data_IF_036446370251
#
_entry.id   IF_036446370251
#
_cell.length_a   1.000
_cell.length_b   1.000
_cell.length_c   1.000
_cell.angle_alpha   90.00
_cell.angle_beta   90.00
_cell.angle_gamma   90.00
#
_symmetry.space_group_name_H-M   'P 1'
#
loop_
_entity.id
_entity.type
_entity.pdbx_description
1 polymer ?
#
# COMPACT_ATOMS: atom_id res chain seq x y z
N UNK A 1 -25.44 -3.76 -29.51
CA UNK A 1 -24.94 -3.49 -28.35
C UNK A 1 -23.76 -2.48 -27.64
N UNK A 2 -23.72 -1.33 -27.13
CA UNK A 2 -23.30 -0.60 -27.30
C UNK A 2 -21.77 -0.81 -26.35
N UNK A 3 -21.01 0.01 -26.82
CA UNK A 3 -19.94 0.01 -26.34
C UNK A 3 -20.07 -0.20 -24.43
N UNK A 4 -20.61 0.90 -24.22
CA UNK A 4 -21.16 1.34 -22.71
C UNK A 4 -21.93 -0.07 -22.14
N UNK A 5 -22.67 -0.40 -22.71
CA UNK A 5 -23.58 -1.86 -22.42
C UNK A 5 -22.65 -3.23 -22.27
N UNK A 6 -21.36 -3.46 -22.75
CA UNK A 6 -20.44 -4.38 -22.98
C UNK A 6 -19.71 -4.22 -21.58
N UNK A 7 -19.71 -2.94 -21.73
CA UNK A 7 -18.12 -1.87 -20.21
C UNK A 7 -19.11 -2.49 -18.91
N UNK A 8 -20.56 -2.15 -19.26
CA UNK A 8 -21.41 -2.78 -17.60
C UNK A 8 -21.41 -4.01 -17.55
N UNK A 9 -21.66 -5.01 -18.90
CA UNK A 9 -22.06 -6.37 -18.65
C UNK A 9 -20.30 -6.91 -18.15
N UNK A 10 -19.27 -6.20 -18.55
CA UNK A 10 -18.14 -6.49 -17.86
C UNK A 10 -17.90 -6.20 -16.56
N UNK A 11 -18.27 -5.15 -15.63
CA UNK A 11 -18.09 -4.67 -14.49
C UNK A 11 -19.75 -5.44 -13.63
N UNK A 12 -20.38 -5.77 -14.20
CA UNK A 12 -22.05 -6.74 -13.61
C UNK A 12 -21.55 -8.08 -13.99
N UNK A 13 -20.67 -8.62 -14.39
CA UNK A 13 -19.80 -10.08 -14.21
C UNK A 13 -18.86 -9.93 -12.86
N UNK A 14 -18.05 -8.97 -12.67
CA UNK A 14 -16.78 -8.72 -11.27
C UNK A 14 -18.14 -8.77 -10.44
N UNK A 15 -19.11 -8.07 -9.80
CA UNK A 15 -19.67 -8.26 -8.95
C UNK A 15 -20.44 -10.00 -8.40
N UNK A 16 -20.35 -10.67 -9.61
CA UNK A 16 -21.17 -12.04 -9.66
C UNK A 16 -20.29 -13.29 -9.53
N UNK A 17 -18.97 -13.05 -9.73
CA UNK A 17 -18.12 -13.93 -9.02
C UNK A 17 -18.25 -14.84 -7.47
N UNK A 18 -18.64 -16.35 -7.96
CA UNK A 18 -19.40 -16.51 -6.82
C UNK A 18 -18.53 -17.73 -6.08
N UNK A 19 -17.41 -18.11 -6.84
CA UNK A 19 -16.77 -19.54 -6.17
C UNK A 19 -15.06 -18.82 -6.09
N UNK A 20 -14.89 -18.97 -5.22
CA UNK A 20 -13.57 -18.79 -4.15
C UNK A 20 -12.24 -19.34 -5.12
N UNK A 21 -11.33 -19.21 -4.37
CA UNK A 21 -9.77 -19.00 -5.25
C UNK A 21 -9.34 -20.91 -4.91
N UNK A 22 -10.04 -21.48 -4.37
CA UNK A 22 -10.28 -22.96 -4.25
C UNK A 22 -11.12 -23.69 -4.42
N UNK A 23 -12.17 -23.10 -5.52
CA UNK A 23 -13.41 -23.97 -6.29
C UNK A 23 -14.19 -24.10 -5.92
N UNK A 24 -14.68 -23.83 -4.43
CA UNK A 24 -15.97 -24.05 -3.63
C UNK A 24 -17.19 -22.69 -4.09
N UNK A 25 -18.29 -22.94 -3.38
CA UNK A 25 -19.84 -21.76 -3.70
C UNK A 25 -18.95 -21.09 -2.99
N UNK A 26 -18.94 -19.22 -2.99
CA UNK A 26 -18.60 -18.91 -1.86
C UNK A 26 -19.96 -18.54 -1.39
N UNK A 27 -19.84 -18.78 0.26
CA UNK A 27 -21.45 -18.31 1.31
C UNK A 27 -21.83 -16.51 0.93
N UNK A 28 -23.09 -17.15 0.46
CA UNK A 28 -23.56 -15.71 0.44
C UNK A 28 -24.46 -15.17 2.25
N UNK A 29 -24.20 -13.37 2.00
CA UNK A 29 -24.49 -12.71 3.16
C UNK A 29 -25.86 -13.06 3.87
N UNK A 30 -26.09 -12.67 4.76
CA UNK A 30 -27.22 -12.49 5.30
C UNK A 30 -28.42 -11.52 4.96
N UNK A 31 -27.72 -10.33 4.79
CA UNK A 31 -28.58 -9.02 3.77
C UNK A 31 -28.56 -9.54 2.50
N UNK A 32 -27.68 -10.48 2.44
CA UNK A 32 -28.30 -10.37 0.40
C UNK A 32 -29.21 -11.82 0.33
N UNK A 33 -29.02 -12.83 1.63
CA UNK A 33 -29.83 -14.02 1.41
C UNK A 33 -31.31 -13.64 1.82
N UNK A 34 -31.05 -12.72 2.54
CA UNK A 34 -33.19 -12.13 2.77
C UNK A 34 -33.19 -11.23 1.74
N UNK A 35 -32.38 -10.73 1.20
CA UNK A 35 -32.85 -9.39 -0.02
C UNK A 35 -33.61 -10.72 -1.19
N UNK A 36 -32.68 -11.60 -1.28
CA UNK A 36 -33.22 -12.42 -2.38
C UNK A 36 -34.49 -13.35 -2.08
N UNK A 37 -34.32 -13.76 -0.62
CA UNK A 37 -36.32 -13.84 -0.09
C UNK A 37 -37.18 -13.30 -0.12
N UNK A 38 -36.77 -12.08 0.01
CA UNK A 38 -37.93 -11.53 -0.31
C UNK A 38 -38.23 -11.19 -1.69
N UNK A 39 -37.40 -10.84 -2.06
CA UNK A 39 -37.87 -10.86 -4.01
C UNK A 39 -38.36 -11.95 -4.97
N UNK A 40 -38.46 -13.36 -4.58
CA UNK A 40 -39.21 -14.13 -4.68
C UNK A 40 -40.72 -14.21 -4.46
N UNK A 41 -41.34 -13.33 -4.89
CA UNK A 41 -42.81 -12.72 -4.83
C UNK A 41 -42.93 -12.53 -6.26
N UNK A 42 -44.49 -12.85 -6.42
CA UNK A 42 -45.42 -12.85 -7.88
C UNK A 42 -44.45 -13.53 -9.33
N UNK A 43 -43.92 -14.69 -8.80
CA UNK A 43 -43.17 -15.76 -9.96
C UNK A 43 -44.40 -16.45 -10.31
N UNK A 44 -44.15 -16.86 -11.85
CA UNK A 44 -44.82 -17.97 -12.21
C UNK A 44 -43.55 -19.15 -11.99
N UNK A 45 -43.99 -20.38 -11.22
CA UNK A 45 -42.88 -21.17 -11.67
C UNK A 45 -43.45 -22.60 -11.37
N UNK A 46 -42.92 -23.17 -12.77
CA UNK A 46 -43.14 -24.16 -13.49
C UNK A 46 -42.11 -25.64 -12.34
N UNK A 47 -42.38 -26.68 -13.16
CA UNK A 47 -42.01 -27.69 -12.37
C UNK A 47 -40.53 -28.43 -13.61
N UNK A 48 -40.24 -27.82 -14.32
CA UNK A 48 -39.60 -28.74 -15.47
C UNK A 48 -38.13 -27.75 -15.77
N UNK A 49 -37.11 -28.41 -15.53
CA UNK A 49 -35.60 -26.98 -15.72
C UNK A 49 -35.73 -27.13 -17.08
N UNK A 50 -36.23 -25.86 -17.35
CA UNK A 50 -35.86 -25.05 -18.34
C UNK A 50 -34.87 -24.10 -17.96
N UNK A 51 -34.07 -23.33 -19.16
CA UNK A 51 -32.88 -22.17 -18.96
C UNK A 51 -33.34 -21.35 -18.01
N UNK A 52 -32.62 -20.81 -16.86
CA UNK A 52 -33.76 -20.00 -15.89
C UNK A 52 -33.59 -19.03 -16.29
N UNK A 53 -33.02 -18.15 -17.36
CA UNK A 53 -33.64 -17.13 -18.03
C UNK A 53 -34.91 -17.40 -19.37
N UNK A 54 -35.76 -18.61 -19.14
CA UNK A 54 -36.31 -18.47 -19.82
C UNK A 54 -37.78 -18.85 -18.51
N UNK A 55 -37.57 -19.77 -17.84
CA UNK A 55 -38.43 -19.94 -16.70
C UNK A 55 -37.98 -20.47 -15.39
N UNK A 56 -38.74 -20.17 -14.31
CA UNK A 56 -38.75 -20.29 -13.03
C UNK A 56 -38.79 -22.16 -12.70
N UNK A 57 -38.01 -22.40 -12.44
CA UNK A 57 -38.08 -23.76 -12.23
C UNK A 57 -38.75 -24.14 -10.07
N UNK A 58 -39.03 -25.00 -9.94
CA UNK A 58 -39.21 -25.33 -8.22
C UNK A 58 -37.89 -25.24 -7.86
N UNK A 59 -37.17 -26.50 -8.37
CA UNK A 59 -36.14 -27.05 -8.38
C UNK A 59 -34.64 -25.78 -8.17
N UNK A 60 -35.05 -25.20 -9.26
CA UNK A 60 -33.89 -23.95 -8.96
C UNK A 60 -33.92 -22.82 -7.52
N UNK A 61 -35.34 -22.77 -7.30
CA UNK A 61 -35.55 -21.91 -6.26
C UNK A 61 -35.17 -23.01 -5.05
N UNK A 62 -35.40 -24.25 -5.28
CA UNK A 62 -35.24 -24.75 -3.86
C UNK A 62 -33.08 -24.88 -3.68
N UNK A 63 -32.53 -25.09 -4.46
CA UNK A 63 -31.09 -25.29 -4.73
C UNK A 63 -30.51 -23.95 -4.29
N UNK A 64 -31.30 -22.84 -4.30
CA UNK A 64 -31.44 -21.48 -4.17
C UNK A 64 -31.37 -21.38 -2.70
N UNK A 65 -32.29 -21.75 -1.60
CA UNK A 65 -33.21 -21.51 -0.51
C UNK A 65 -32.11 -22.55 0.33
N UNK A 66 -31.79 -23.73 -0.24
CA UNK A 66 -31.02 -24.97 0.55
C UNK A 66 -29.44 -24.25 0.86
N UNK A 67 -28.93 -23.13 -0.07
CA UNK A 67 -27.77 -23.02 0.02
C UNK A 67 -27.85 -22.00 0.72
N UNK A 68 -28.64 -21.40 1.59
CA UNK A 68 -28.86 -19.98 2.58
C UNK A 68 -28.45 -21.32 3.63
N UNK A 69 -27.19 -19.71 4.81
CA UNK A 69 -26.96 -20.83 5.29
C UNK A 69 -27.77 -20.96 6.92
N UNK A 70 -28.41 -19.88 6.94
CA UNK A 70 -28.88 -18.66 8.58
C UNK A 70 -30.55 -19.40 8.08
N UNK A 71 -30.37 -20.67 9.08
CA UNK A 71 -32.36 -21.33 9.07
C UNK A 71 -32.98 -20.40 8.82
N UNK A 72 -33.37 -19.56 9.72
CA UNK A 72 -34.43 -18.67 9.57
C UNK A 72 -35.08 -18.03 8.24
N UNK A 73 -33.89 -17.46 7.64
CA UNK A 73 -34.26 -16.69 6.20
C UNK A 73 -34.32 -18.07 5.03
N UNK A 74 -34.03 -19.46 5.61
CA UNK A 74 -34.40 -20.06 4.60
C UNK A 74 -35.67 -20.93 5.14
N UNK A 75 -36.21 -21.21 5.93
CA UNK A 75 -37.21 -20.95 6.63
C UNK A 75 -38.80 -20.40 5.81
N UNK A 76 -38.22 -19.06 6.23
CA UNK A 76 -39.18 -18.15 5.67
C UNK A 76 -39.04 -18.11 3.79
N UNK A 77 -38.00 -17.96 3.39
CA UNK A 77 -38.02 -18.31 2.24
C UNK A 77 -38.90 -19.71 1.42
N UNK A 78 -38.85 -20.69 2.41
CA UNK A 78 -39.38 -21.96 1.58
C UNK A 78 -41.00 -21.63 2.18
N UNK A 79 -41.34 -21.11 3.09
CA UNK A 79 -43.09 -20.41 3.21
C UNK A 79 -43.31 -19.76 2.06
N UNK A 80 -42.63 -18.87 1.97
CA UNK A 80 -42.46 -17.60 0.71
C UNK A 80 -43.36 -18.51 -0.89
N UNK A 81 -42.22 -19.50 -0.92
CA UNK A 81 -43.12 -20.46 -2.32
C UNK A 81 -44.05 -20.11 -2.50
N UNK A 82 -45.07 -20.91 -1.58
CA UNK A 82 -46.56 -20.81 -1.93
C UNK A 82 -47.42 -19.88 -1.29
N UNK A 83 -47.17 -19.26 -0.61
CA UNK A 83 -47.65 -18.13 -0.07
C UNK A 83 -47.80 -16.78 -1.02
N UNK A 84 -46.31 -16.64 -2.26
CA UNK A 84 -46.69 -15.18 -2.79
C UNK A 84 -46.13 -15.63 -4.50
N UNK A 85 -46.16 -16.71 -4.58
CA UNK A 85 -45.62 -16.91 -6.25
C UNK A 85 -46.72 -18.31 -6.55
N UNK A 86 -46.90 -17.84 -8.02
CA UNK A 86 -48.07 -19.14 -8.24
C UNK A 86 -47.25 -19.87 -8.93
N UNK A 87 -47.60 -21.44 -8.43
CA UNK A 87 -47.12 -22.24 -9.27
C UNK A 87 -47.88 -23.58 -10.06
N UNK A 88 -47.54 -24.12 -11.19
CA UNK A 88 -48.01 -24.90 -11.91
C UNK A 88 -48.47 -26.16 -11.03
N UNK A 89 -49.64 -26.84 -11.59
CA UNK A 89 -50.10 -27.96 -10.88
C UNK A 89 -49.52 -28.88 -10.73
N UNK A 90 -48.39 -29.28 -11.75
CA UNK A 90 -47.22 -29.88 -11.61
C UNK A 90 -46.26 -29.63 -10.93
N UNK A 91 -45.97 -28.25 -10.86
CA UNK A 91 -44.71 -28.27 -9.99
C UNK A 91 -45.29 -28.24 -8.39
N UNK A 92 -46.68 -28.10 -7.74
CA UNK A 92 -47.03 -28.43 -6.75
C UNK A 92 -47.56 -29.71 -6.66
N UNK A 93 -47.47 -30.99 -7.34
CA UNK A 93 -47.67 -32.27 -7.31
C UNK A 93 -46.33 -32.66 -7.08
N UNK A 94 -45.31 -31.84 -7.59
CA UNK A 94 -43.59 -32.71 -7.29
C UNK A 94 -43.25 -31.70 -6.54
N UNK A 95 -43.79 -30.92 -5.43
CA UNK A 95 -43.13 -30.13 -4.24
C UNK A 95 -42.09 -31.05 -3.85
N UNK A 96 -42.54 -32.07 -3.16
CA UNK A 96 -41.49 -32.39 -1.97
C UNK A 96 -39.90 -33.02 -2.45
N UNK A 97 -40.39 -33.73 -4.16
CA UNK A 97 -39.09 -34.34 -4.89
C UNK A 97 -38.54 -33.17 -5.46
N UNK A 98 -38.87 -32.08 -5.59
CA UNK A 98 -38.06 -30.79 -5.98
C UNK A 98 -37.30 -30.35 -4.97
N UNK A 99 -37.83 -30.67 -3.58
CA UNK A 99 -37.26 -30.07 -2.59
C UNK A 99 -36.15 -30.75 -2.01
N UNK A 100 -36.02 -32.15 -2.42
CA UNK A 100 -35.17 -33.22 -1.44
C UNK A 100 -34.55 -32.97 -2.59
N UNK A 101 -34.31 -32.93 -4.34
CA UNK A 101 -33.30 -32.95 -4.89
C UNK A 101 -32.53 -31.34 -4.82
N UNK A 102 -33.24 -30.49 -4.80
CA UNK A 102 -32.77 -29.16 -4.62
C UNK A 102 -31.35 -29.04 -3.22
N UNK A 103 -31.97 -29.89 -2.09
CA UNK A 103 -31.52 -29.61 -0.57
C UNK A 103 -29.67 -30.51 -1.52
N UNK A 104 -29.69 -31.57 -2.34
CA UNK A 104 -28.46 -32.26 -2.64
C UNK A 104 -27.27 -31.59 -3.36
N UNK A 105 -28.24 -30.56 -4.37
CA UNK A 105 -27.39 -29.29 -4.99
C UNK A 105 -27.39 -28.11 -4.66
N UNK A 106 -27.10 -27.09 -3.12
CA UNK A 106 -27.46 -25.76 -2.67
C UNK A 106 -26.16 -25.00 -3.26
N UNK A 107 -27.46 -24.12 -3.89
CA UNK A 107 -26.22 -22.85 -4.56
C UNK A 107 -27.31 -21.71 -4.35
N UNK A 108 -26.62 -21.02 -3.31
CA UNK A 108 -27.45 -19.51 -2.88
C UNK A 108 -27.76 -18.43 -3.91
N UNK A 109 -26.68 -18.72 -4.52
CA UNK A 109 -26.74 -17.70 -6.00
C UNK A 109 -27.50 -17.79 -6.90
N UNK A 110 -27.83 -18.95 -6.73
CA UNK A 110 -28.74 -19.26 -8.20
C UNK A 110 -30.34 -18.45 -8.02
N UNK A 111 -30.66 -17.77 -6.86
CA UNK A 111 -31.43 -16.64 -6.23
C UNK A 111 -31.19 -15.57 -6.86
N UNK A 112 -29.87 -15.19 -7.18
CA UNK A 112 -29.75 -13.76 -8.03
C UNK A 112 -29.91 -13.69 -9.59
N UNK A 113 -30.00 -14.89 -9.98
CA UNK A 113 -30.16 -15.05 -11.28
C UNK A 113 -31.31 -15.18 -11.75
N UNK A 114 -32.64 -15.94 -10.79
CA UNK A 114 -33.68 -16.04 -10.64
C UNK A 114 -34.45 -14.51 -10.78
N UNK A 115 -33.72 -13.61 -9.87
CA UNK A 115 -34.63 -12.24 -9.60
C UNK A 115 -33.71 -11.52 -10.52
N UNK A 116 -32.58 -11.06 -11.04
CA UNK A 116 -32.15 -10.90 -12.39
C UNK A 116 -33.19 -11.48 -13.90
N UNK A 117 -33.90 -12.19 -14.24
CA UNK A 117 -34.35 -12.32 -15.32
C UNK A 117 -36.26 -12.55 -14.58
N UNK A 118 -36.52 -12.62 -13.65
CA UNK A 118 -37.89 -12.78 -13.45
C UNK A 118 -38.58 -11.67 -12.45
N UNK A 119 -37.48 -10.86 -12.14
CA UNK A 119 -37.59 -9.76 -11.52
C UNK A 119 -36.78 -8.85 -11.64
N UNK A 120 -36.69 -7.90 -12.82
CA UNK A 120 -35.67 -7.13 -12.82
C UNK A 120 -35.20 -5.87 -12.18
N UNK A 121 -36.92 -5.30 -12.05
CA UNK A 121 -36.57 -4.35 -11.32
C UNK A 121 -36.43 -4.22 -10.03
N UNK A 122 -36.98 -5.13 -9.26
CA UNK A 122 -36.23 -5.49 -8.03
C UNK A 122 -34.65 -6.01 -7.88
N UNK A 123 -34.16 -6.35 -8.80
CA UNK A 123 -32.87 -6.82 -8.47
C UNK A 123 -31.82 -5.89 -8.57
N UNK A 124 -32.20 -4.91 -9.93
CA UNK A 124 -31.66 -3.64 -10.19
C UNK A 124 -31.76 -2.21 -8.88
N UNK A 125 -32.45 -2.72 -8.24
CA UNK A 125 -32.63 -1.37 -7.29
C UNK A 125 -32.51 -2.37 -5.67
N UNK A 126 -32.78 -3.67 -5.92
CA UNK A 126 -31.61 -3.93 -4.34
C UNK A 126 -30.77 -5.12 -4.40
N UNK A 127 -30.79 -6.17 -5.10
CA UNK A 127 -29.57 -6.96 -5.53
C UNK A 127 -28.85 -6.66 -5.42
N UNK A 128 -28.42 -5.98 -6.41
CA UNK A 128 -27.49 -5.31 -7.55
C UNK A 128 -26.69 -4.56 -6.53
N UNK A 129 -26.92 -3.43 -5.78
CA UNK A 129 -26.56 -2.55 -4.81
C UNK A 129 -25.92 -2.94 -3.86
N UNK A 130 -26.33 -4.52 -3.23
CA UNK A 130 -25.90 -5.25 -2.59
C UNK A 130 -24.57 -6.09 -3.25
N UNK A 131 -24.91 -6.54 -3.93
CA UNK A 131 -24.00 -7.54 -4.64
C UNK A 131 -22.45 -6.19 -4.76
N UNK A 132 -22.78 -5.26 -5.03
CA UNK A 132 -21.80 -3.85 -5.41
C UNK A 132 -21.05 -3.67 -3.81
N UNK A 133 -21.50 -3.81 -2.63
CA UNK A 133 -21.59 -3.27 -1.38
C UNK A 133 -20.57 -4.72 -0.97
N UNK A 134 -21.54 -5.91 -0.82
CA UNK A 134 -20.58 -6.46 -0.73
C UNK A 134 -19.04 -7.09 -1.24
N UNK A 135 -19.00 -6.74 -2.50
CA UNK A 135 -17.58 -7.02 -3.19
C UNK A 135 -16.64 -6.26 -3.03
N UNK A 136 -17.41 -5.08 -2.51
CA UNK A 136 -16.36 -3.73 -1.76
C UNK A 136 -15.29 -3.85 -0.79
N UNK A 137 -16.50 -4.49 0.03
CA UNK A 137 -16.31 -5.17 1.58
C UNK A 137 -15.08 -6.35 1.62
N UNK A 138 -15.66 -6.98 0.98
CA UNK A 138 -14.72 -8.90 0.29
C UNK A 138 -13.15 -7.67 0.28
N UNK A 139 -13.47 -7.51 -0.85
CA UNK A 139 -11.97 -6.63 -1.18
C UNK A 139 -11.20 -5.67 -0.19
N UNK A 140 -12.03 -4.70 0.62
CA UNK A 140 -11.10 -4.06 1.57
C UNK A 140 -10.22 -5.18 2.79
N UNK A 141 -11.61 -5.87 2.80
CA UNK A 141 -11.48 -7.05 4.12
C UNK A 141 -10.10 -8.05 3.67
N UNK A 142 -9.93 -8.07 2.28
CA UNK A 142 -8.67 -8.93 1.90
C UNK A 142 -7.63 -8.29 2.18
N UNK A 143 -7.45 -6.52 1.55
CA UNK A 143 -6.88 -5.49 1.87
C UNK A 143 -6.20 -5.30 3.20
N UNK A 144 -6.99 -5.74 4.00
CA UNK A 144 -6.72 -5.39 5.60
C UNK A 144 -5.85 -6.54 6.03
N UNK A 145 -6.22 -7.79 5.63
CA UNK A 145 -5.80 -9.13 5.96
C UNK A 145 -4.08 -9.75 5.50
N UNK A 146 -4.13 -8.92 4.58
CA UNK A 146 -2.44 -8.70 3.90
C UNK A 146 -1.79 -7.98 4.18
N UNK A 147 -2.68 -6.82 4.73
CA UNK A 147 -1.57 -4.99 5.47
C UNK A 147 -1.22 -6.02 6.61
N UNK A 148 -1.49 -6.76 7.30
CA UNK A 148 -0.82 -7.18 8.21
C UNK A 148 0.04 -8.23 8.72
N UNK A 149 0.34 -9.06 7.33
CA UNK A 149 1.19 -10.07 7.43
C UNK A 149 2.51 -9.10 6.57
N UNK A 150 2.03 -8.11 5.98
CA UNK A 150 3.29 -7.19 5.32
C UNK A 150 4.69 -7.00 6.29
N UNK A 151 5.77 -7.28 6.80
CA UNK A 151 6.70 -6.88 7.18
C UNK A 151 7.03 -5.31 6.68
N UNK A 152 7.00 -4.25 8.44
CA UNK A 152 7.19 -3.31 8.51
C UNK A 152 8.50 -2.85 8.23
N UNK A 153 9.28 -2.38 7.58
CA UNK A 153 10.27 -1.70 7.21
C UNK A 153 10.39 0.21 7.97
N UNK A 154 11.92 0.64 8.18
CA UNK A 154 11.95 1.66 8.45
C UNK A 154 13.16 1.71 7.02
N UNK A 155 13.54 3.27 6.49
CA UNK A 155 14.27 3.30 6.31
C UNK A 155 15.63 3.35 6.81
N UNK A 156 16.60 2.80 6.30
CA UNK A 156 17.84 2.75 6.94
C UNK A 156 19.07 3.10 6.40
N UNK A 157 19.57 4.19 5.83
CA UNK A 157 20.65 4.53 4.84
C UNK A 157 22.11 3.81 5.19
N UNK A 158 22.32 2.74 6.01
CA UNK A 158 23.33 2.07 5.60
C UNK A 158 23.12 0.92 5.14
N UNK A 159 21.91 0.41 4.97
CA UNK A 159 21.22 -0.65 4.43
C UNK A 159 21.20 0.08 2.77
N UNK A 160 22.33 -1.21 1.86
CA UNK A 160 22.83 -0.79 0.67
C UNK A 160 21.18 -1.14 -0.59
N UNK A 161 19.96 -1.15 0.04
CA UNK A 161 19.00 -1.71 -0.61
C UNK A 161 18.51 0.02 -1.42
N UNK A 162 18.20 -0.50 -2.66
CA UNK A 162 17.75 0.95 -3.08
C UNK A 162 16.73 0.41 -3.84
N UNK A 163 16.33 1.79 -4.81
CA UNK A 163 15.61 1.56 -5.88
C UNK A 163 15.69 0.59 -7.45
N UNK A 164 16.93 0.55 -7.17
CA UNK A 164 17.94 -0.32 -8.91
C UNK A 164 17.46 -1.65 -8.16
N UNK A 165 17.66 -2.54 -7.12
CA UNK A 165 17.39 -3.42 -6.32
C UNK A 165 15.55 -3.73 -6.84
N UNK A 166 14.77 -3.03 -6.43
CA UNK A 166 13.71 -3.03 -6.60
C UNK A 166 13.22 -3.47 -8.57
N UNK A 167 14.24 -2.58 -9.40
CA UNK A 167 13.78 -2.97 -10.17
C UNK A 167 14.45 -4.11 -11.23
N UNK A 168 15.73 -4.27 -10.30
CA UNK A 168 16.19 -5.98 -10.62
C UNK A 168 15.17 -6.98 -10.19
N UNK A 169 15.06 -7.11 -8.72
CA UNK A 169 14.01 -7.67 -8.67
C UNK A 169 12.10 -8.13 -9.80
N UNK A 170 12.44 -6.86 -10.09
CA UNK A 170 10.98 -6.86 -11.15
C UNK A 170 11.53 -7.78 -12.50
N UNK A 171 12.68 -7.13 -12.93
CA UNK A 171 13.27 -7.86 -13.81
C UNK A 171 13.09 -9.20 -13.74
N UNK A 172 13.24 -10.01 -12.97
CA UNK A 172 13.28 -11.15 -12.52
C UNK A 172 12.60 -11.95 -12.11
N UNK A 173 11.32 -11.14 -11.76
CA UNK A 173 10.21 -11.55 -11.86
C UNK A 173 9.41 -12.39 -10.28
N UNK A 174 10.65 -11.39 -9.15
CA UNK A 174 10.59 -12.37 -7.98
C UNK A 174 9.73 -11.67 -7.24
N UNK A 175 8.96 -11.09 -7.78
CA UNK A 175 7.53 -10.72 -6.79
C UNK A 175 6.21 -11.39 -7.64
N UNK A 176 6.53 -12.79 -8.06
CA UNK A 176 5.30 -13.73 -8.28
C UNK A 176 3.89 -13.26 -8.25
N UNK A 177 3.86 -12.05 -9.26
CA UNK A 177 2.42 -11.14 -9.38
C UNK A 177 2.01 -10.51 -8.06
N UNK A 178 2.61 -10.76 -6.48
CA UNK A 178 2.24 -10.12 -5.17
C UNK A 178 2.54 -8.78 -5.21
N UNK A 179 1.54 -7.52 -5.03
CA UNK A 179 1.64 -6.49 -4.41
C UNK A 179 2.49 -6.17 -3.02
N UNK A 180 2.34 -7.36 -2.49
CA UNK A 180 2.65 -7.10 -1.05
C UNK A 180 4.85 -6.99 -0.89
N UNK A 181 4.67 -8.49 -1.94
CA UNK A 181 6.29 -8.63 -1.46
C UNK A 181 7.05 -7.20 -2.15
N UNK A 182 6.27 -6.11 -3.51
CA UNK A 182 6.62 -4.86 -3.62
C UNK A 182 6.58 -3.87 -2.65
N UNK A 183 5.65 -3.92 -1.78
CA UNK A 183 5.23 -2.86 -1.08
C UNK A 183 6.59 -3.37 -0.05
N UNK A 184 6.48 -3.91 0.73
CA UNK A 184 7.85 -4.75 1.66
C UNK A 184 9.31 -4.28 1.35
N UNK A 185 9.84 -3.94 -0.12
CA UNK A 185 10.59 -3.58 -0.54
C UNK A 185 10.63 -1.91 -0.61
N UNK A 186 9.35 -1.45 -1.20
CA UNK A 186 9.49 -0.25 -1.06
C UNK A 186 9.34 0.43 0.35
N UNK A 187 8.86 0.07 1.56
CA UNK A 187 8.69 0.96 2.55
C UNK A 187 10.51 0.67 2.95
N UNK A 188 11.15 -0.29 2.61
CA UNK A 188 12.54 0.19 3.07
C UNK A 188 13.23 1.66 2.86
N UNK A 189 12.84 1.94 1.52
CA UNK A 189 13.39 2.99 0.75
C UNK A 189 12.00 4.45 0.72
N UNK A 190 10.99 4.36 1.14
CA UNK A 190 10.16 5.15 0.65
C UNK A 190 9.06 5.39 2.06
N UNK A 191 8.88 6.57 2.37
CA UNK A 191 7.78 7.23 3.13
C UNK A 191 6.77 8.56 2.42
N UNK A 192 5.79 8.76 3.28
CA UNK A 192 5.23 9.98 2.73
C UNK A 192 4.50 10.58 3.64
N UNK A 193 4.70 11.33 3.66
CA UNK A 193 4.41 12.96 4.41
C UNK A 193 3.23 13.57 3.94
N UNK A 194 2.54 14.22 4.81
CA UNK A 194 1.23 14.90 4.48
C UNK A 194 1.93 16.42 4.57
N UNK A 195 2.09 17.57 2.86
CA UNK A 195 2.75 18.92 3.21
C UNK A 195 1.62 19.74 2.80
N UNK A 196 1.71 21.19 2.63
CA UNK A 196 0.83 21.78 2.25
C UNK A 196 0.01 22.18 0.95
N UNK A 197 1.03 21.25 0.17
CA UNK A 197 0.41 21.29 -1.50
C UNK A 197 -0.03 19.96 -1.94
N UNK A 198 -0.16 18.74 -0.90
CA UNK A 198 -0.38 17.66 -0.96
C UNK A 198 0.50 16.41 -0.40
N UNK A 199 1.29 15.58 -0.94
CA UNK A 199 1.88 14.53 -0.56
C UNK A 199 3.68 14.94 -0.53
N UNK A 200 4.42 14.96 0.32
CA UNK A 200 5.96 14.56 -0.21
C UNK A 200 6.33 13.63 0.10
N UNK A 201 7.25 12.62 -0.74
CA UNK A 201 7.82 11.49 -1.17
C UNK A 201 9.21 12.16 0.19
N UNK A 202 9.63 10.90 0.85
CA UNK A 202 10.92 11.19 1.07
C UNK A 202 11.22 9.66 0.38
N UNK A 203 12.29 9.87 0.03
CA UNK A 203 12.83 8.72 -0.71
C UNK A 203 14.55 8.40 -0.40
N UNK A 204 15.09 6.95 0.02
CA UNK A 204 16.36 6.59 -0.18
C UNK A 204 17.10 6.51 -1.35
N UNK A 205 17.77 7.23 -1.58
CA UNK A 205 18.67 7.50 -2.93
C UNK A 205 20.17 6.85 -2.57
N UNK A 206 20.95 6.58 -3.85
CA UNK A 206 22.43 6.23 -3.55
C UNK A 206 23.05 7.74 -3.74
N UNK A 207 23.59 8.26 -3.27
CA UNK A 207 24.71 9.73 -3.36
C UNK A 207 26.27 9.20 -3.70
N UNK A 208 26.15 9.25 -4.47
CA UNK A 208 27.41 8.88 -5.81
C UNK A 208 28.69 9.72 -5.18
N UNK A 209 27.97 11.36 -4.79
CA UNK A 209 29.17 12.25 -4.38
C UNK A 209 29.55 11.60 -2.51
N UNK A 210 29.10 11.25 -1.84
CA UNK A 210 29.75 10.94 -0.65
C UNK A 210 29.87 9.11 -0.55
N UNK A 211 29.49 8.40 -1.91
CA UNK A 211 29.49 7.10 -1.69
C UNK A 211 28.37 6.49 -0.79
N UNK A 212 27.46 6.98 -0.15
CA UNK A 212 26.35 6.42 0.97
C UNK A 212 24.73 6.66 0.49
N UNK A 213 23.92 6.14 0.91
CA UNK A 213 22.47 6.28 0.56
C UNK A 213 22.16 7.90 1.39
N UNK A 214 21.51 8.61 0.77
CA UNK A 214 20.84 10.33 1.69
C UNK A 214 19.05 9.95 1.37
N UNK A 215 18.68 11.12 2.05
CA UNK A 215 17.26 10.86 1.99
C UNK A 215 17.15 12.16 1.07
N UNK A 216 16.27 11.79 0.22
CA UNK A 216 15.83 12.73 -0.91
C UNK A 216 14.40 13.03 -1.08
N UNK A 217 13.73 14.46 -1.15
CA UNK A 217 12.69 14.84 -1.08
C UNK A 217 11.56 15.02 -3.10
N UNK A 218 10.67 14.05 -3.22
CA UNK A 218 10.01 14.24 -4.43
C UNK A 218 8.48 14.67 -4.15
N UNK A 219 8.17 15.48 -4.95
CA UNK A 219 6.59 15.67 -5.23
C UNK A 219 6.03 14.28 -6.12
N UNK A 220 4.80 14.39 -5.85
CA UNK A 220 3.98 13.24 -6.75
C UNK A 220 4.09 13.07 -8.16
N UNK A 221 4.38 13.86 -9.06
CA UNK A 221 4.81 14.05 -10.30
C UNK A 221 5.97 13.25 -10.56
N UNK A 222 7.23 13.66 -9.72
CA UNK A 222 8.57 12.23 -10.00
C UNK A 222 8.82 11.26 -9.24
N UNK A 223 7.66 11.16 -8.52
CA UNK A 223 7.64 9.92 -7.66
C UNK A 223 6.88 9.00 -8.25
N UNK A 224 5.81 9.53 -8.88
CA UNK A 224 4.81 9.02 -10.20
C UNK A 224 5.99 8.19 -11.49
N UNK A 225 6.67 9.38 -11.84
CA UNK A 225 7.36 9.01 -13.10
C UNK A 225 8.70 7.90 -12.77
N UNK A 226 8.74 8.03 -11.50
CA UNK A 226 10.11 7.22 -11.12
C UNK A 226 9.55 5.67 -11.63
N UNK A 227 8.60 6.02 -10.07
CA UNK A 227 8.17 4.45 -10.25
C UNK A 227 7.18 3.50 -11.11
N UNK A 228 6.49 4.50 -12.21
CA UNK A 228 5.56 3.71 -13.33
C UNK A 228 6.78 3.66 -14.50
N UNK A 229 7.94 3.92 -14.73
CA UNK A 229 9.12 3.22 -15.03
C UNK A 229 9.40 1.59 -14.70
N UNK A 230 9.32 1.38 -13.45
CA UNK A 230 9.55 -0.10 -12.92
C UNK A 230 8.05 -1.30 -13.34
N UNK A 231 8.46 -2.31 -14.51
CA UNK A 231 6.84 -2.18 -14.76
C UNK A 231 7.02 -4.01 -13.73
N UNK A 232 6.51 -4.37 -13.42
CA UNK A 232 6.29 -5.69 -12.73
C UNK A 232 6.06 -6.83 -13.25
N UNK A 233 4.39 -6.65 -14.04
CA UNK A 233 3.71 -7.39 -14.55
C UNK A 233 2.17 -7.42 -15.40
N UNK A 234 1.74 -8.11 -16.17
CA UNK A 234 1.17 -7.77 -17.18
C UNK A 234 -0.30 -8.17 -16.86
N UNK A 235 -1.45 -7.53 -16.79
CA UNK A 235 -2.27 -8.25 -16.27
C UNK A 235 -4.04 -7.76 -17.40
N UNK A 236 -3.81 -8.90 -18.26
CA UNK A 236 -4.65 -8.51 -19.12
C UNK A 236 -3.94 -7.70 -20.30
N UNK A 237 -4.31 -6.19 -20.57
CA UNK A 237 -3.81 -5.06 -20.88
C UNK A 237 -3.18 -4.46 -20.38
N UNK A 238 -3.56 -4.47 -19.31
CA UNK A 238 -3.17 -3.24 -18.17
C UNK A 238 -1.54 -3.81 -17.89
N UNK A 239 -0.45 -2.74 -17.89
CA UNK A 239 0.68 -2.67 -17.56
C UNK A 239 0.72 -2.39 -15.90
N UNK A 240 0.86 -3.14 -14.93
CA UNK A 240 1.36 -3.44 -13.69
C UNK A 240 2.60 -2.53 -13.08
N UNK A 241 2.85 -1.70 -12.44
CA UNK A 241 4.20 -1.11 -12.11
C UNK A 241 3.92 -1.01 -10.64
N UNK A 242 5.19 -0.35 -9.97
CA UNK A 242 5.79 -0.33 -8.93
C UNK A 242 4.60 0.83 -8.22
N UNK A 243 4.13 1.74 -8.64
CA UNK A 243 3.59 2.96 -8.28
C UNK A 243 1.70 2.55 -7.93
N UNK A 244 1.65 1.05 -8.87
CA UNK A 244 0.39 0.60 -8.06
C UNK A 244 0.28 -0.26 -6.92
N UNK A 245 1.44 -0.78 -6.32
CA UNK A 245 2.15 -1.46 -5.30
C UNK A 245 1.71 -0.15 -4.01
N UNK A 246 2.52 1.10 -4.53
CA UNK A 246 2.75 2.33 -3.60
C UNK A 246 0.87 3.10 -3.53
N UNK A 247 0.57 3.04 -4.75
CA UNK A 247 -0.93 3.50 -4.57
C UNK A 247 -2.05 2.76 -3.55
N UNK A 248 -2.43 1.03 -4.00
CA UNK A 248 -2.40 -0.35 -3.01
C UNK A 248 -2.45 0.05 -1.41
N UNK A 249 -1.24 -0.11 -1.06
CA UNK A 249 -0.80 0.38 0.25
C UNK A 249 -0.28 1.47 0.60
N UNK A 250 -1.00 2.61 0.17
CA UNK A 250 -0.36 4.16 0.53
C UNK A 250 -0.18 4.33 2.10
N UNK A 251 -1.46 3.84 2.88
CA UNK A 251 -1.42 4.19 4.18
C UNK A 251 0.04 3.15 5.25
N UNK A 252 0.74 2.33 4.74
CA UNK A 252 1.98 1.60 5.33
C UNK A 252 3.01 2.98 4.97
N UNK A 253 2.90 3.80 3.87
CA UNK A 253 4.18 4.48 4.27
C UNK A 253 3.93 5.79 4.43
N UNK A 254 2.41 6.25 5.65
CA UNK A 254 2.60 7.15 5.94
C UNK A 254 3.07 7.79 7.12
N UNK A 255 3.60 9.18 7.03
CA UNK A 255 4.42 9.28 8.86
C UNK A 255 3.71 10.75 8.85
N UNK A 256 3.11 11.31 9.99
CA UNK A 256 2.60 12.65 10.35
C UNK A 256 3.69 13.59 10.39
N UNK A 257 4.77 13.77 9.83
CA UNK A 257 5.46 14.66 9.97
C UNK A 257 6.92 14.64 9.81
N UNK A 258 7.66 15.86 9.06
CA UNK A 258 9.14 15.07 9.38
C UNK A 258 9.94 16.05 10.54
N UNK A 259 10.76 15.40 11.02
CA UNK A 259 11.90 16.00 12.03
C UNK A 259 13.21 15.29 12.43
N UNK A 260 14.34 16.34 12.28
CA UNK A 260 16.07 16.06 12.18
C UNK A 260 15.81 14.70 13.02
N UNK A 261 15.33 14.59 13.65
CA UNK A 261 15.91 13.88 15.10
C UNK A 261 13.87 13.61 15.79
N UNK A 262 13.32 12.46 16.09
CA UNK A 262 11.98 12.26 16.83
C UNK A 262 12.05 10.86 16.94
N UNK A 263 12.18 10.36 18.61
CA UNK A 263 11.21 9.55 19.30
C UNK A 263 10.15 8.83 18.96
N UNK A 264 8.88 10.19 18.29
CA UNK A 264 7.75 9.37 17.70
C UNK A 264 7.82 8.20 16.38
N UNK A 265 7.58 7.50 16.76
CA UNK A 265 7.58 6.49 15.16
C UNK A 265 6.43 6.76 14.56
N UNK A 266 5.53 7.82 14.31
CA UNK A 266 4.76 8.29 13.24
C UNK A 266 5.74 9.24 12.63
N UNK A 267 6.54 10.04 13.25
CA UNK A 267 7.19 11.53 12.69
C UNK A 267 8.55 10.43 11.87
N UNK A 268 8.98 10.78 10.45
CA UNK A 268 9.91 10.71 10.17
C UNK A 268 11.17 11.26 10.55
N UNK A 269 12.15 10.60 10.93
CA UNK A 269 13.19 10.99 11.12
C UNK A 269 14.43 11.03 10.34
N UNK A 270 14.75 12.58 9.69
CA UNK A 270 15.60 12.73 9.15
C UNK A 270 17.44 11.68 9.06
N UNK A 271 17.83 12.53 10.23
CA UNK A 271 18.68 11.76 11.01
C UNK A 271 18.73 10.07 11.13
N UNK A 272 19.80 9.12 10.75
CA UNK A 272 19.72 7.88 11.11
C UNK A 272 21.29 7.39 11.50
N UNK A 273 21.58 8.69 11.86
CA UNK A 273 22.95 8.37 12.53
C UNK A 273 24.19 8.64 11.76
N UNK A 274 25.31 9.01 11.87
CA UNK A 274 26.83 9.15 11.63
C UNK A 274 27.31 7.84 10.46
N UNK A 275 27.87 8.39 9.44
CA UNK A 275 28.62 7.61 8.41
C UNK A 275 29.66 6.54 9.47
N UNK A 276 30.12 7.08 10.19
CA UNK A 276 31.23 6.28 10.84
C UNK A 276 30.57 5.55 12.12
N UNK A 277 31.12 4.87 12.72
CA UNK A 277 30.89 4.40 13.86
C UNK A 277 31.83 4.50 14.77
N UNK A 278 31.51 5.08 16.04
CA UNK A 278 31.81 5.89 17.23
C UNK A 278 33.08 4.44 17.94
N UNK A 279 34.52 4.85 18.14
CA UNK A 279 35.34 3.80 18.45
C UNK A 279 35.73 4.09 20.09
N UNK A 280 35.85 2.74 20.59
CA UNK A 280 35.80 2.68 22.14
C UNK A 280 37.69 3.92 22.32
N UNK A 281 38.17 3.92 21.89
CA UNK A 281 39.76 4.49 22.21
C UNK A 281 40.25 5.05 21.05
N UNK A 282 40.79 6.44 21.64
CA UNK A 282 41.45 7.48 20.08
C UNK A 282 42.41 7.15 20.37
N UNK A 283 42.82 7.10 18.97
CA UNK A 283 44.34 7.08 18.40
C UNK A 283 44.83 8.44 17.83
N UNK A 284 45.60 8.82 18.80
CA UNK A 284 45.57 10.19 18.74
C UNK A 284 47.12 10.84 17.79
N UNK A 285 47.60 9.61 17.23
CA UNK A 285 48.51 9.50 15.91
C UNK A 285 48.27 9.94 14.47
N UNK A 286 46.44 9.57 14.72
CA UNK A 286 45.71 9.68 13.59
C UNK A 286 45.36 10.75 13.59
N UNK A 287 44.82 11.70 14.13
CA UNK A 287 44.31 12.89 14.35
C UNK A 287 45.23 14.12 14.45
N UNK A 288 46.44 14.01 15.09
CA UNK A 288 47.67 14.67 15.47
C UNK A 288 47.75 16.15 14.27
N UNK A 289 47.96 15.67 12.80
CA UNK A 289 48.63 16.51 12.13
C UNK A 289 47.05 17.09 11.95
N UNK A 290 45.37 16.83 12.12
CA UNK A 290 44.46 17.46 11.96
C UNK A 290 44.72 19.10 13.31
N UNK A 291 44.72 17.99 14.37
CA UNK A 291 45.08 18.86 15.72
C UNK A 291 45.83 20.16 15.62
N UNK A 292 47.19 20.01 15.16
CA UNK A 292 48.04 20.40 14.88
C UNK A 292 47.80 22.15 13.68
N UNK A 293 47.10 21.25 12.56
CA UNK A 293 46.12 21.96 11.71
C UNK A 293 45.65 23.59 12.43
N UNK A 294 44.61 22.76 13.13
CA UNK A 294 43.75 23.54 13.87
C UNK A 294 44.58 24.83 14.89
N UNK A 295 45.18 24.08 15.26
CA UNK A 295 46.33 24.75 16.55
C UNK A 295 47.38 25.72 16.04
N UNK A 296 47.97 25.05 15.25
CA UNK A 296 49.37 26.14 14.74
C UNK A 296 48.74 27.40 13.52
N UNK A 297 47.90 26.53 13.14
CA UNK A 297 47.48 27.62 11.86
C UNK A 297 45.93 28.19 12.17
N UNK A 298 44.92 27.66 11.94
CA UNK A 298 43.57 28.43 12.11
C UNK A 298 43.37 29.03 13.52
N UNK A 299 44.22 28.33 14.47
CA UNK A 299 43.90 29.46 15.70
C UNK A 299 44.92 29.86 15.97
N UNK A 300 46.47 30.32 15.02
CA UNK A 300 47.40 30.62 15.61
C UNK A 300 47.99 30.58 16.53
N UNK A 301 48.29 29.22 17.29
CA UNK A 301 48.60 29.32 18.63
C UNK A 301 47.76 30.15 19.43
N UNK A 302 46.96 30.52 19.45
CA UNK A 302 45.45 30.98 20.45
C UNK A 302 44.77 29.56 20.81
N UNK A 303 45.56 29.15 22.33
CA UNK A 303 44.68 28.34 23.17
C UNK A 303 43.30 28.43 23.25
N UNK A 304 42.74 29.55 23.82
CA UNK A 304 41.31 29.99 23.61
C UNK A 304 40.64 29.88 22.54
N UNK A 305 40.94 30.26 21.13
CA UNK A 305 40.19 29.85 20.26
C UNK A 305 40.27 28.63 19.71
N UNK A 306 41.56 27.78 19.64
CA UNK A 306 41.93 26.83 19.39
C UNK A 306 41.07 25.16 20.05
N UNK A 307 40.66 25.73 21.74
CA UNK A 307 39.81 24.77 22.60
C UNK A 307 38.47 25.11 22.09
N UNK A 308 37.86 26.53 21.54
CA UNK A 308 36.41 26.86 21.19
C UNK A 308 36.38 26.50 19.56
N UNK A 309 37.42 26.21 18.93
CA UNK A 309 36.74 25.76 17.79
C UNK A 309 36.77 23.64 18.07
N UNK A 310 37.43 23.20 18.59
CA UNK A 310 37.31 21.50 19.33
C UNK A 310 35.96 21.11 19.53
N UNK A 311 35.62 22.60 20.52
CA UNK A 311 34.57 22.72 21.38
C UNK A 311 33.67 22.97 20.45
N UNK A 312 33.17 23.19 19.55
CA UNK A 312 32.17 23.37 18.58
C UNK A 312 32.55 22.49 17.59
N UNK A 313 33.17 21.95 17.26
CA UNK A 313 33.39 20.62 16.47
C UNK A 313 32.00 19.16 17.46
N UNK A 314 32.57 19.17 18.69
CA UNK A 314 32.54 18.43 19.62
C UNK A 314 30.66 18.34 19.98
N UNK A 315 30.37 19.71 19.60
CA UNK A 315 28.95 19.94 20.19
C UNK A 315 28.31 19.63 19.32
N UNK A 316 28.40 20.12 17.84
CA UNK A 316 27.98 19.30 17.00
C UNK A 316 27.55 18.05 16.40
N UNK A 317 28.40 17.18 16.69
CA UNK A 317 28.82 15.92 16.59
C UNK A 317 27.80 15.03 17.72
N UNK A 318 28.06 16.19 18.83
CA UNK A 318 27.42 15.19 20.10
C UNK A 318 25.82 15.77 20.25
N UNK A 319 25.64 16.78 19.58
CA UNK A 319 24.16 17.43 19.84
C UNK A 319 23.64 17.67 18.38
N UNK A 320 23.45 16.64 17.69
CA UNK A 320 23.07 16.72 16.19
C UNK A 320 21.73 17.70 16.20
N UNK A 321 20.73 17.52 16.94
CA UNK A 321 19.57 17.66 16.95
C UNK A 321 19.22 19.40 17.25
N UNK A 322 20.39 20.06 17.90
CA UNK A 322 20.45 21.55 18.12
C UNK A 322 21.30 22.04 17.27
N UNK A 323 20.80 23.58 17.11
CA UNK A 323 21.55 24.49 16.30
C UNK A 323 23.01 25.42 16.99
N UNK A 324 23.90 25.07 16.68
CA UNK A 324 24.73 26.07 17.73
C UNK A 324 24.22 27.13 17.41
N UNK A 325 23.61 28.26 16.99
CA UNK A 325 23.40 29.71 16.81
C UNK A 325 24.90 30.04 16.36
N UNK A 326 26.10 29.66 16.18
CA UNK A 326 26.76 30.46 15.95
C UNK A 326 27.24 29.88 14.64
N UNK A 327 28.31 30.93 14.22
CA UNK A 327 29.06 30.60 13.10
C UNK A 327 30.71 30.93 12.77
N UNK A 328 31.48 30.49 12.62
CA UNK A 328 32.92 30.31 12.01
C UNK A 328 33.00 31.03 10.75
N UNK A 329 33.66 32.44 10.99
CA UNK A 329 34.24 32.66 9.91
C UNK A 329 35.73 32.56 9.67
N UNK A 330 36.26 31.59 8.85
CA UNK A 330 37.89 31.64 8.76
C UNK A 330 38.48 32.87 7.50
N UNK A 331 39.24 33.81 7.82
CA UNK A 331 40.05 34.43 7.09
C UNK A 331 41.50 34.41 6.71
N UNK A 332 42.17 34.92 5.64
CA UNK A 332 43.60 34.45 5.53
C UNK A 332 43.49 33.69 3.97
N UNK A 333 45.34 33.79 3.54
CA UNK A 333 45.66 33.66 2.40
C UNK A 333 45.03 32.29 2.14
N UNK A 334 44.88 32.02 0.32
CA UNK A 334 44.90 30.81 0.05
C UNK A 334 45.96 29.40 0.34
N UNK A 335 45.35 28.56 -0.01
CA UNK A 335 46.08 27.34 0.52
C UNK A 335 46.56 27.20 2.21
N UNK A 336 45.95 27.78 2.83
CA UNK A 336 46.67 28.26 4.45
C UNK A 336 46.11 26.46 5.06
N UNK A 337 45.39 25.67 4.73
CA UNK A 337 44.21 25.06 4.98
C UNK A 337 43.10 25.14 5.67
N UNK A 338 42.45 25.88 5.13
CA UNK A 338 40.79 26.56 5.69
C UNK A 338 39.68 25.27 5.33
N UNK A 339 40.05 25.30 3.92
CA UNK A 339 39.13 23.75 3.44
C UNK A 339 39.34 22.65 4.09
N UNK A 340 40.70 22.42 4.55
CA UNK A 340 40.88 21.10 4.98
C UNK A 340 39.72 20.78 6.36
N UNK A 341 40.52 22.10 7.22
CA UNK A 341 39.26 22.43 8.55
C UNK A 341 38.10 21.93 8.24
N UNK A 342 37.33 22.63 7.13
CA UNK A 342 35.91 22.46 6.96
C UNK A 342 35.34 21.34 6.28
N UNK A 343 36.40 20.61 5.68
CA UNK A 343 36.19 19.15 4.89
C UNK A 343 35.76 18.17 5.94
N UNK A 344 36.69 17.96 7.15
CA UNK A 344 36.90 17.42 7.83
C UNK A 344 35.73 17.14 8.71
N UNK A 345 34.72 18.11 8.49
CA UNK A 345 33.58 18.26 9.04
C UNK A 345 32.62 17.88 8.28
N UNK A 346 32.56 18.18 7.09
CA UNK A 346 31.79 18.04 6.24
C UNK A 346 31.32 16.22 6.07
N UNK A 347 32.63 15.75 5.80
CA UNK A 347 33.07 14.45 5.75
C UNK A 347 31.99 14.06 7.41
N UNK A 348 32.67 14.15 8.53
CA UNK A 348 31.81 13.60 9.61
C UNK A 348 30.35 13.92 9.59
N UNK A 349 29.36 15.09 8.97
CA UNK A 349 28.83 14.85 8.78
C UNK A 349 28.02 14.41 7.53
N UNK A 350 28.87 13.40 6.91
CA UNK A 350 28.60 13.07 5.19
C UNK A 350 26.74 12.63 5.48
N UNK A 351 25.95 13.44 4.34
CA UNK A 351 24.63 12.77 3.98
C UNK A 351 23.84 14.17 4.86
N UNK A 352 24.12 15.16 5.89
CA UNK A 352 23.49 15.86 6.37
C UNK A 352 24.30 17.78 6.12
N UNK A 353 25.87 17.32 5.57
CA UNK A 353 26.17 18.27 5.49
C UNK A 353 25.98 18.84 3.47
N UNK A 354 26.55 20.07 3.62
CA UNK A 354 26.72 20.64 1.78
C UNK A 354 28.53 21.29 1.61
N UNK A 355 28.86 20.99 0.66
CA UNK A 355 30.15 20.92 0.27
C UNK A 355 30.61 22.51 0.39
N UNK A 356 31.76 22.17 0.75
CA UNK A 356 32.27 24.06 0.45
C UNK A 356 31.69 24.73 -0.78
N UNK A 357 30.98 25.62 -1.07
CA UNK A 357 30.53 26.85 -1.84
C UNK A 357 30.93 27.70 -1.86
N UNK A 358 31.80 27.45 -3.23
CA UNK A 358 32.61 28.76 -3.91
C UNK A 358 31.96 29.79 -4.18
N UNK A 359 30.96 29.69 -4.64
CA UNK A 359 30.40 30.32 -5.36
C UNK A 359 28.43 30.78 -4.12
N UNK A 360 28.49 32.03 -4.16
CA UNK A 360 27.32 32.55 -3.31
C UNK A 360 26.03 32.40 -4.02
N UNK A 361 25.87 32.25 -5.41
CA UNK A 361 25.01 32.01 -6.25
C UNK A 361 24.65 30.30 -6.04
N UNK A 362 25.76 29.26 -5.51
CA UNK A 362 25.10 27.89 -5.40
C UNK A 362 24.58 27.71 -4.09
N UNK A 363 23.65 28.91 -3.25
CA UNK A 363 23.19 28.59 -1.87
C UNK A 363 21.95 28.67 -1.91
#
# INVERSE_FOLDING_TARGET
>A
MSYKDYAQQQHDRIYGVQINDDGAIEQMNDELAQACVDGLKNLEIQNYPQSINMEVSLLSIFCGLYGITYESIRAEGMKNIRQFNKLSANADKNYGQAASNGERQPNPWILTKILRYHNKEYYEQIIKPLLKKNYEVKKQSKIVDTVKQIEKHEIDLKDMFTLTDISSKALNGQYQNQFELVAEDLLKIIKVVPCQNGWCYVIKEYDSLHNTNAIHYKNKTAINDQLRSIRLWQDGKKNITAIDALEQYHSLFEKVGIRFISQNPKIFSVFQGYKYLQLEEVYYTKIEGFLGLVKDTIAANDELIYEYLLNWFASIVQNADKKTETAIILQGLQGIGKNVFTNVLCELLAGYSSKNITDIDDF
#
